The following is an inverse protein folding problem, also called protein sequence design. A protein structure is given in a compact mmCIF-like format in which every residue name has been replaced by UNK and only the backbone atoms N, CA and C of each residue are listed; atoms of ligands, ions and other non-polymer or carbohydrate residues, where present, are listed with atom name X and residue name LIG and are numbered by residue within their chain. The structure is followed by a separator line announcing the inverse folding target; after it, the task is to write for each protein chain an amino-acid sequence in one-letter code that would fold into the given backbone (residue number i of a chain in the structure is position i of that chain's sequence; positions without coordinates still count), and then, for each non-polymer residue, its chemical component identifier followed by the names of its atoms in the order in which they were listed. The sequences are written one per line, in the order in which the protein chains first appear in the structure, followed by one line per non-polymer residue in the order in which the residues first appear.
data_IF_173342562785
#
_entry.id   IF_173342562785
#
_cell.length_a   1.000
_cell.length_b   1.000
_cell.length_c   1.000
_cell.angle_alpha   90.00
_cell.angle_beta   90.00
_cell.angle_gamma   90.00
#
_symmetry.space_group_name_H-M   'P 1'
#
loop_
_entity.id
_entity.type
_entity.pdbx_description
1 polymer ?
#
# COMPACT_ATOMS: atom_id res chain seq x y z
N UNK A 1 11.23 9.96 -0.46
CA UNK A 1 10.50 8.67 -1.12
C UNK A 1 11.28 7.38 -0.75
N UNK A 2 11.01 6.65 -0.38
CA UNK A 2 11.47 5.24 -0.28
C UNK A 2 11.84 4.67 -1.46
N UNK A 3 13.28 3.86 -2.00
CA UNK A 3 13.43 3.44 -2.97
C UNK A 3 12.34 2.09 -3.33
N UNK A 4 11.36 1.64 -2.70
CA UNK A 4 10.67 1.10 -2.83
C UNK A 4 9.30 1.38 -3.26
N UNK A 5 9.66 2.24 -3.52
CA UNK A 5 8.37 3.06 -4.46
C UNK A 5 8.49 4.11 -5.32
N UNK A 6 8.72 3.96 -6.38
CA UNK A 6 8.44 5.03 -7.53
C UNK A 6 7.28 5.77 -7.86
N UNK A 7 7.45 6.71 -8.38
CA UNK A 7 6.30 7.71 -8.84
C UNK A 7 6.70 8.79 -9.88
N UNK A 8 6.22 8.98 -11.25
CA UNK A 8 6.59 9.88 -12.09
C UNK A 8 4.99 9.64 -12.49
N UNK A 9 5.23 11.39 -12.91
CA UNK A 9 3.73 11.93 -13.74
C UNK A 9 4.00 12.35 -15.39
N UNK A 10 3.49 11.63 -16.50
CA UNK A 10 3.26 11.71 -17.77
C UNK A 10 2.09 11.85 -18.51
N UNK A 11 2.03 13.58 -19.13
CA UNK A 11 0.75 13.62 -19.55
C UNK A 11 -0.66 13.50 -18.83
N UNK A 12 -0.55 13.85 -17.76
CA UNK A 12 -1.42 13.87 -16.87
C UNK A 12 -2.06 12.39 -16.54
N UNK A 13 -1.16 10.89 -16.36
CA UNK A 13 -0.47 9.91 -16.03
C UNK A 13 0.06 9.71 -14.79
N UNK A 14 -0.76 9.61 -13.62
CA UNK A 14 0.40 9.30 -12.87
C UNK A 14 0.94 7.77 -12.67
N UNK A 15 2.54 7.23 -12.40
CA UNK A 15 2.33 6.00 -12.36
C UNK A 15 2.73 5.66 -11.25
N UNK A 16 2.80 4.81 -10.27
CA UNK A 16 2.92 4.34 -9.22
C UNK A 16 3.84 3.32 -9.35
N UNK A 17 5.15 2.64 -9.24
CA UNK A 17 5.85 1.22 -9.54
C UNK A 17 5.62 1.09 -7.98
N UNK A 18 5.66 -0.21 -7.86
CA UNK A 18 5.98 -1.19 -6.83
C UNK A 18 6.90 -1.33 -6.92
N UNK A 19 8.75 -0.95 -6.01
CA UNK A 19 9.78 -1.97 -6.34
C UNK A 19 10.54 -2.24 -5.32
N UNK A 20 10.22 -3.35 -5.33
CA UNK A 20 10.54 -4.63 -4.79
C UNK A 20 10.70 -5.89 -4.96
N UNK A 21 11.23 -6.12 -6.63
CA UNK A 21 11.29 -6.98 -7.89
C UNK A 21 11.82 -8.29 -7.26
N UNK A 22 13.19 -8.22 -6.07
CA UNK A 22 13.42 -9.42 -5.99
C UNK A 22 12.60 -10.41 -4.39
N UNK A 23 11.46 -9.11 -4.30
CA UNK A 23 10.31 -9.74 -3.12
C UNK A 23 9.22 -10.07 -4.00
N UNK A 24 9.74 -9.72 -5.11
CA UNK A 24 7.92 -9.64 -6.19
C UNK A 24 6.50 -8.85 -5.47
N UNK A 25 7.49 -8.03 -5.32
CA UNK A 25 6.72 -6.47 -4.97
C UNK A 25 5.82 -6.66 -4.02
N UNK A 26 6.04 -7.84 -2.68
CA UNK A 26 5.59 -8.14 -1.72
C UNK A 26 5.27 -6.56 -0.77
N UNK A 27 4.48 -6.52 -0.14
CA UNK A 27 4.03 -5.54 0.60
C UNK A 27 4.24 -5.68 2.01
N UNK A 28 5.03 -4.96 2.65
CA UNK A 28 5.57 -4.43 3.90
C UNK A 28 4.49 -3.45 4.30
N UNK A 29 4.85 -3.00 6.05
CA UNK A 29 3.55 -1.69 6.34
C UNK A 29 4.27 -0.60 5.73
N UNK A 30 5.94 -0.41 5.98
CA UNK A 30 6.31 0.84 5.32
C UNK A 30 5.87 1.29 3.80
N UNK A 31 5.97 -0.01 2.88
CA UNK A 31 5.47 0.19 1.62
C UNK A 31 4.18 1.28 1.98
N UNK A 32 3.04 -0.23 2.38
CA UNK A 32 1.47 0.28 2.43
C UNK A 32 1.46 1.64 2.81
N UNK A 33 2.36 2.21 3.97
CA UNK A 33 2.26 3.24 4.45
C UNK A 33 2.99 4.55 4.12
N UNK A 34 3.85 4.13 2.41
CA UNK A 34 4.44 5.41 1.68
C UNK A 34 3.24 5.41 0.70
N UNK A 35 2.85 4.32 0.38
CA UNK A 35 2.02 4.33 -0.62
C UNK A 35 0.67 5.48 -0.20
N UNK A 36 0.44 4.60 0.83
CA UNK A 36 -0.78 5.54 1.69
C UNK A 36 -0.57 7.06 1.33
N UNK A 37 0.53 7.45 2.03
CA UNK A 37 0.74 8.82 2.03
C UNK A 37 0.84 9.51 0.42
N UNK A 38 1.85 8.92 -0.35
CA UNK A 38 1.51 9.19 -1.71
C UNK A 38 0.53 9.39 -2.67
N UNK A 39 -0.73 8.64 -2.17
CA UNK A 39 -2.02 8.64 -2.86
C UNK A 39 -2.58 9.53 -2.09
N UNK A 40 -2.45 10.22 -0.90
CA UNK A 40 -2.84 11.67 -0.48
C UNK A 40 -2.30 12.80 -1.21
N UNK A 41 -0.95 12.58 -1.59
CA UNK A 41 -0.53 13.95 -2.09
C UNK A 41 -1.37 13.75 -3.41
N UNK A 42 -1.00 12.97 -4.00
CA UNK A 42 -1.98 12.99 -5.62
C UNK A 42 -3.26 12.89 -5.35
N UNK A 43 -4.14 12.74 -4.84
CA UNK A 43 -5.29 13.06 -4.35
C UNK A 43 -5.48 14.44 -4.74
N UNK A 44 -5.12 15.52 -4.66
CA UNK A 44 -4.96 17.04 -4.65
C UNK A 44 -4.36 17.63 -5.41
N UNK A 45 -3.74 16.72 -6.75
CA UNK A 45 -3.31 16.88 -8.07
C UNK A 45 -3.67 17.11 -8.84
N UNK A 46 -4.54 18.21 -9.21
CA UNK A 46 -5.12 18.40 -10.43
C UNK A 46 -4.25 17.97 -11.60
N UNK A 47 -2.78 18.08 -11.75
CA UNK A 47 -2.04 17.49 -12.67
C UNK A 47 -2.14 16.11 -13.26
N UNK A 48 -2.52 15.06 -12.28
CA UNK A 48 -2.71 13.66 -12.68
C UNK A 48 -4.22 13.64 -12.40
N UNK A 49 -4.68 13.61 -13.71
CA UNK A 49 -5.71 12.60 -13.93
C UNK A 49 -6.44 11.15 -13.88
N UNK A 50 -5.44 10.13 -13.75
CA UNK A 50 -5.67 8.93 -13.84
C UNK A 50 -4.06 8.37 -13.39
N UNK A 51 -4.26 7.14 -12.34
CA UNK A 51 -3.26 6.61 -12.33
C UNK A 51 -3.23 4.86 -12.47
N UNK A 52 -1.83 4.95 -13.08
CA UNK A 52 -1.04 3.67 -13.61
C UNK A 52 -0.67 2.66 -12.06
N UNK A 53 -0.94 1.67 -11.23
CA UNK A 53 -0.50 1.03 -10.54
C UNK A 53 0.01 -0.23 -10.98
N UNK A 54 1.65 -0.22 -11.03
CA UNK A 54 2.33 -1.46 -11.11
C UNK A 54 3.57 -1.81 -10.15
N UNK A 55 3.94 -3.17 -10.76
CA UNK A 55 5.21 -3.44 -10.62
C UNK A 55 6.80 -3.84 -11.42
N UNK A 56 7.27 -3.00 -10.27
CA UNK A 56 8.51 -3.93 -11.27
C UNK A 56 9.35 -5.33 -11.54
N UNK A 57 10.13 -5.57 -12.61
CA UNK A 57 10.31 -7.06 -12.57
C UNK A 57 9.34 -7.71 -13.17
N UNK A 58 9.20 -8.96 -13.29
CA UNK A 58 8.46 -9.76 -13.49
C UNK A 58 6.83 -10.20 -13.08
N UNK A 59 5.99 -9.37 -11.49
CA UNK A 59 4.78 -9.60 -10.71
C UNK A 59 4.72 -8.35 -10.32
N UNK A 60 3.07 -7.99 -10.15
CA UNK A 60 2.65 -6.73 -9.87
C UNK A 60 2.71 -6.54 -8.50
N UNK A 61 2.47 -7.75 -7.74
CA UNK A 61 2.36 -7.73 -6.57
C UNK A 61 2.14 -9.06 -5.66
N UNK A 62 2.86 -9.88 -5.02
CA UNK A 62 2.69 -11.41 -4.69
C UNK A 62 1.74 -11.16 -3.37
N UNK A 63 1.55 -10.16 -2.26
CA UNK A 63 0.58 -9.91 -1.22
C UNK A 63 1.50 -9.11 -0.27
N UNK A 64 1.13 -10.00 0.88
CA UNK A 64 1.86 -9.61 2.13
C UNK A 64 2.88 -9.70 2.19
N UNK A 65 4.27 -9.36 2.75
CA UNK A 65 5.87 -10.19 2.70
C UNK A 65 5.52 -11.29 3.95
N UNK A 66 6.19 -12.21 3.26
CA UNK A 66 6.24 -13.43 4.67
C UNK A 66 6.83 -13.16 5.53
N UNK A 67 8.23 -12.46 5.37
CA UNK A 67 8.95 -11.75 6.47
C UNK A 67 8.27 -11.12 7.78
N UNK A 68 7.38 -10.13 7.26
CA UNK A 68 6.75 -9.29 7.72
C UNK A 68 5.63 -9.97 9.01
N UNK A 69 4.86 -10.62 7.97
CA UNK A 69 3.51 -11.26 8.33
C UNK A 69 3.83 -12.08 9.23
N UNK A 70 5.35 -12.92 9.46
CA UNK A 70 6.21 -13.76 10.67
C UNK A 70 6.44 -13.31 12.22
N UNK A 71 6.87 -11.92 11.59
CA UNK A 71 7.36 -10.98 12.60
C UNK A 71 6.18 -10.86 13.35
N UNK A 72 5.11 -10.23 12.55
CA UNK A 72 3.45 -9.64 13.02
C UNK A 72 2.98 -10.79 13.94
N UNK A 73 3.07 -11.69 13.23
CA UNK A 73 2.36 -12.97 14.11
C UNK A 73 3.24 -12.89 15.97
N UNK A 74 4.53 -12.53 15.56
CA UNK A 74 5.31 -13.31 16.66
C UNK A 74 5.33 -11.83 17.93
N UNK A 75 4.61 -10.57 17.33
CA UNK A 75 4.96 -9.04 17.97
C UNK A 75 3.12 -8.87 18.37
N UNK A 76 2.29 -10.36 17.95
CA UNK A 76 0.85 -9.86 18.39
C UNK A 76 0.13 -9.22 17.96
N UNK A 77 0.51 -8.84 16.36
CA UNK A 77 -0.42 -7.76 15.47
C UNK A 77 -2.12 -8.10 15.50
N UNK A 78 -2.47 -7.14 15.77
CA UNK A 78 -4.13 -7.19 15.51
C UNK A 78 -4.74 -7.66 14.21
N UNK A 79 -5.64 -9.14 14.19
CA UNK A 79 -6.14 -9.31 13.02
C UNK A 79 -5.16 -10.63 12.50
N UNK A 80 -3.82 -11.08 13.04
CA UNK A 80 -3.69 -12.25 12.58
C UNK A 80 -3.69 -13.21 13.36
N UNK A 81 -4.77 -13.01 14.55
CA UNK A 81 -4.31 -13.81 15.69
C UNK A 81 -5.54 -13.74 16.60
N UNK A 82 -6.22 -14.48 16.77
CA UNK A 82 -7.30 -14.84 18.21
C UNK A 82 -7.77 -13.44 18.58
N UNK A 83 -7.96 -12.07 17.84
CA UNK A 83 -8.38 -11.01 18.18
C UNK A 83 -10.03 -11.06 17.62
N UNK A 84 -10.86 -10.81 18.57
CA UNK A 84 -12.38 -10.34 17.38
C UNK A 84 -12.35 -9.54 16.46
N UNK A 85 -13.13 -10.49 15.46
CA UNK A 85 -13.18 -9.18 14.28
C UNK A 85 -14.13 -7.92 15.13
N UNK A 86 -14.59 -8.03 16.07
CA UNK A 86 -15.35 -6.91 16.41
C UNK A 86 -13.93 -5.61 16.99
N UNK A 87 -13.10 -6.13 17.64
CA UNK A 87 -12.06 -5.75 18.26
C UNK A 87 -11.20 -4.70 16.95
N UNK A 88 -11.10 -5.59 16.00
CA UNK A 88 -10.43 -5.34 14.73
C UNK A 88 -11.17 -3.98 13.91
N UNK A 89 -12.27 -4.19 14.39
CA UNK A 89 -13.21 -2.99 13.59
C UNK A 89 -13.50 -1.68 14.61
N UNK A 90 -13.38 -1.80 15.51
CA UNK A 90 -13.86 -0.35 16.20
C UNK A 90 -12.71 0.04 17.46
N UNK A 91 -11.08 -0.69 17.52
CA UNK A 91 -10.04 0.04 18.22
C UNK A 91 -9.22 0.36 17.75
N UNK A 92 -9.00 -0.41 16.26
CA UNK A 92 -7.07 -0.19 15.78
C UNK A 92 -7.65 0.41 14.25
N UNK A 93 -7.28 1.78 14.87
CA UNK A 93 -7.24 2.18 12.68
C UNK A 93 -6.36 0.58 12.33
N UNK A 94 -7.04 0.76 11.51
CA UNK A 94 -7.09 -0.75 10.16
C UNK A 94 -5.77 -1.24 10.06
N UNK A 95 -4.86 -0.66 10.62
CA UNK A 95 -3.46 -0.72 9.91
C UNK A 95 -3.10 0.04 8.68
N UNK A 96 -1.85 -0.09 7.69
CA UNK A 96 -1.52 0.97 6.76
C UNK A 96 -2.51 -0.39 5.23
N UNK A 97 -2.23 -1.20 5.61
CA UNK A 97 -2.89 -2.07 4.51
C UNK A 97 -4.62 -1.84 4.84
N UNK A 98 -5.28 -1.61 5.27
CA UNK A 98 -6.69 -0.82 5.76
C UNK A 98 -7.05 0.45 5.10
N UNK A 99 -6.12 1.33 5.49
CA UNK A 99 -6.28 2.20 5.24
C UNK A 99 -5.54 2.61 3.58
N UNK A 100 -4.49 1.96 3.19
CA UNK A 100 -4.39 2.00 1.55
C UNK A 100 -5.73 1.43 0.44
N UNK A 101 -6.40 0.16 1.44
CA UNK A 101 -7.87 0.09 0.40
C UNK A 101 -8.56 1.24 0.44
N UNK A 102 -8.73 1.92 1.44
CA UNK A 102 -9.48 3.33 1.99
C UNK A 102 -9.12 4.22 1.11
N UNK A 103 -7.82 4.36 0.38
CA UNK A 103 -7.07 5.31 -0.03
C UNK A 103 -7.78 5.35 -1.37
N UNK A 104 -7.56 3.78 -2.17
CA UNK A 104 -7.73 3.24 -3.60
C UNK A 104 -9.02 3.65 -4.30
N UNK A 105 -9.83 3.93 -2.83
CA UNK A 105 -11.18 4.49 -3.44
C UNK A 105 -11.78 5.81 -2.87
N UNK A 106 -11.25 6.51 -2.52
CA UNK A 106 -11.49 8.27 -1.75
C UNK A 106 -10.19 8.77 -2.99
N UNK A 107 -9.49 8.15 -3.34
CA UNK A 107 -8.62 8.84 -4.38
C UNK A 107 -9.22 9.51 -5.57
N UNK A 108 -10.52 9.20 -5.76
CA UNK A 108 -11.78 9.48 -6.87
C UNK A 108 -10.50 9.72 -8.56
N UNK A 109 -9.66 9.05 -8.44
CA UNK A 109 -9.20 8.79 -10.08
C UNK A 109 -8.93 7.61 -10.57
N UNK A 110 -9.23 7.44 -12.02
CA UNK A 110 -9.25 6.58 -12.86
C UNK A 110 -8.15 5.87 -12.68
#
# INVERSE_FOLDING_TARGET
MAEHLLFSVEEGVGIITLNRPDRLNAVTWDLARDLVELLREIRTRDEVRTLVLTGSGRAFCSGGDAEWLAGSADRGMPGLSDAPLERYQRKTPAGPIAELVRMLVEVEKP
#
